data_IF_794374187179
#
_entry.id   IF_794374187179
#
_cell.length_a   1.000
_cell.length_b   1.000
_cell.length_c   1.000
_cell.angle_alpha   90.00
_cell.angle_beta   90.00
_cell.angle_gamma   90.00
#
_symmetry.space_group_name_H-M   'P 1'
#
loop_
_entity.id
_entity.type
_entity.pdbx_description
1 polymer ?
#
# COMPACT_ATOMS: atom_id res chain seq x y z
N UNK A 1 -24.94 15.56 27.24
CA UNK A 1 -24.97 14.15 26.97
C UNK A 1 -23.37 13.45 26.83
N UNK A 2 -23.67 12.87 27.79
CA UNK A 2 -22.04 11.59 27.45
C UNK A 2 -22.83 10.64 26.06
N UNK A 3 -21.81 10.29 25.54
CA UNK A 3 -21.64 9.50 24.37
C UNK A 3 -21.72 7.87 25.40
N UNK A 4 -23.03 7.13 25.40
CA UNK A 4 -22.31 6.62 26.48
C UNK A 4 -21.45 5.06 25.97
N UNK A 5 -20.74 4.75 26.24
CA UNK A 5 -19.42 4.44 25.59
C UNK A 5 -19.88 2.97 25.59
N UNK A 6 -20.36 2.05 24.76
CA UNK A 6 -21.07 1.03 24.79
C UNK A 6 -19.93 -0.08 24.43
N UNK A 7 -19.62 -0.69 25.11
CA UNK A 7 -17.92 -1.63 24.84
C UNK A 7 -18.22 -2.06 23.57
N UNK A 8 -17.17 -2.42 22.72
CA UNK A 8 -16.78 -2.67 21.52
C UNK A 8 -16.81 -4.34 21.71
N UNK A 9 -18.05 -4.94 20.97
CA UNK A 9 -18.19 -6.62 21.48
C UNK A 9 -17.05 -6.84 20.26
N UNK A 10 -16.82 -8.21 20.24
CA UNK A 10 -15.53 -9.10 19.57
C UNK A 10 -16.02 -8.96 18.28
N UNK A 11 -17.46 -9.23 17.76
CA UNK A 11 -17.50 -9.08 16.39
C UNK A 11 -17.03 -7.82 15.26
N UNK A 12 -17.28 -6.41 16.16
CA UNK A 12 -17.09 -5.25 16.16
C UNK A 12 -15.24 -4.85 16.15
N UNK A 13 -14.91 -5.49 16.74
CA UNK A 13 -13.59 -5.70 17.21
C UNK A 13 -12.60 -6.74 15.77
N UNK A 14 -13.23 -7.30 15.46
CA UNK A 14 -12.85 -8.45 14.34
C UNK A 14 -13.28 -7.86 12.78
N UNK A 15 -14.06 -6.88 12.85
CA UNK A 15 -14.74 -6.29 11.37
C UNK A 15 -13.71 -5.16 11.33
N UNK A 16 -13.94 -4.27 12.37
CA UNK A 16 -12.47 -3.55 12.43
C UNK A 16 -11.05 -3.13 11.36
N UNK A 17 -11.00 -4.84 11.59
CA UNK A 17 -10.16 -4.63 10.87
C UNK A 17 -9.68 -4.93 9.26
N UNK A 18 -11.02 -4.58 8.87
CA UNK A 18 -11.37 -4.01 7.58
C UNK A 18 -10.93 -2.45 7.73
N UNK A 19 -10.82 -1.60 6.37
CA UNK A 19 -11.20 -0.34 6.27
C UNK A 19 -11.72 0.50 7.26
N UNK A 20 -11.57 1.60 7.65
CA UNK A 20 -12.19 2.47 8.87
C UNK A 20 -11.53 2.86 9.61
N UNK A 21 -10.91 2.02 10.89
CA UNK A 21 -10.45 2.01 11.59
C UNK A 21 -9.17 1.54 12.16
N UNK A 22 -9.08 0.21 12.38
CA UNK A 22 -8.30 -0.64 12.34
C UNK A 22 -7.29 -1.41 11.21
N UNK A 23 -7.66 -0.76 10.25
CA UNK A 23 -6.73 -1.03 9.03
C UNK A 23 -5.62 -1.71 8.86
N UNK A 24 -5.57 -3.08 8.53
CA UNK A 24 -4.77 -3.89 8.99
C UNK A 24 -4.59 -5.37 7.82
N UNK A 25 -3.45 -4.96 6.54
CA UNK A 25 -3.31 -5.70 5.38
C UNK A 25 -3.36 -7.64 5.82
N UNK A 26 -2.42 -7.33 6.77
CA UNK A 26 -1.56 -8.85 7.54
C UNK A 26 -3.28 -9.55 7.77
N UNK A 27 -3.83 -8.28 8.43
CA UNK A 27 -5.13 -9.29 9.62
C UNK A 27 -6.23 -8.92 9.09
N UNK A 28 -6.87 -8.59 7.80
CA UNK A 28 -7.89 -7.79 7.30
C UNK A 28 -8.93 -9.05 7.21
N UNK A 29 -8.03 -10.28 6.35
CA UNK A 29 -9.03 -11.44 6.37
C UNK A 29 -10.17 -11.77 7.66
N UNK A 30 -9.58 -11.60 9.00
CA UNK A 30 -10.49 -11.72 9.52
C UNK A 30 -11.71 -11.02 10.07
N UNK A 31 -12.17 -9.54 9.53
CA UNK A 31 -13.43 -9.15 9.01
C UNK A 31 -14.04 -10.29 8.45
N UNK A 32 -13.94 -11.32 7.53
CA UNK A 32 -14.44 -11.96 6.98
C UNK A 32 -14.85 -13.59 7.65
N UNK A 33 -14.39 -14.00 9.05
CA UNK A 33 -14.11 -14.81 9.62
C UNK A 33 -15.39 -14.55 10.43
N UNK A 34 -16.44 -15.98 10.81
CA UNK A 34 -17.36 -15.66 11.90
C UNK A 34 -16.47 -15.65 13.32
N UNK A 35 -16.92 -15.14 14.65
CA UNK A 35 -16.90 -14.87 15.56
C UNK A 35 -16.10 -16.05 16.09
N UNK A 36 -16.90 -17.31 16.04
CA UNK A 36 -15.91 -18.33 16.98
C UNK A 36 -14.88 -18.71 16.31
N UNK A 37 -14.12 -18.65 14.73
CA UNK A 37 -13.23 -19.43 13.85
C UNK A 37 -12.20 -18.10 14.20
N UNK A 38 -12.25 -17.39 14.09
CA UNK A 38 -11.80 -15.70 14.82
C UNK A 38 -11.30 -15.88 15.90
N UNK A 39 -12.07 -16.75 16.91
CA UNK A 39 -11.52 -16.69 17.98
C UNK A 39 -10.62 -17.75 18.68
N UNK A 40 -10.45 -18.68 17.76
CA UNK A 40 -9.94 -20.31 17.81
C UNK A 40 -8.61 -19.37 16.65
N UNK A 41 -8.89 -18.96 15.77
CA UNK A 41 -7.35 -18.21 15.43
C UNK A 41 -6.79 -17.09 16.38
N UNK A 42 -7.31 -16.56 16.87
CA UNK A 42 -6.87 -15.84 18.03
C UNK A 42 -5.99 -16.39 19.05
N UNK A 43 -6.65 -17.20 19.46
CA UNK A 43 -6.14 -18.29 20.35
C UNK A 43 -4.74 -18.90 20.46
N UNK A 44 -4.66 -19.79 18.98
CA UNK A 44 -3.55 -19.90 18.17
C UNK A 44 -2.51 -19.14 18.10
N UNK A 45 -3.29 -18.05 17.92
CA UNK A 45 -1.61 -17.19 17.52
C UNK A 45 -1.25 -16.84 18.86
N UNK A 46 -1.91 -16.51 20.12
CA UNK A 46 -1.25 -16.31 21.30
C UNK A 46 -0.39 -17.80 21.59
N UNK A 47 -0.76 -18.35 21.52
CA UNK A 47 0.04 -20.24 21.73
C UNK A 47 1.26 -19.89 20.85
N UNK A 48 1.20 -19.60 19.38
CA UNK A 48 2.37 -20.00 18.64
C UNK A 48 3.26 -18.55 19.21
N UNK A 49 3.32 -17.49 19.58
CA UNK A 49 3.48 -16.35 20.00
C UNK A 49 4.74 -16.59 21.37
N UNK A 50 4.25 -17.85 22.28
CA UNK A 50 4.51 -18.41 23.38
C UNK A 50 5.83 -19.03 23.33
N UNK A 51 5.58 -20.26 22.06
CA UNK A 51 6.50 -21.01 21.29
C UNK A 51 7.22 -20.30 21.03
N UNK A 52 7.21 -19.67 19.76
CA UNK A 52 8.11 -18.79 19.48
C UNK A 52 9.13 -18.09 20.15
N UNK A 53 8.27 -17.39 20.98
CA UNK A 53 9.65 -16.78 22.58
C UNK A 53 10.35 -17.98 22.82
N UNK A 54 9.89 -19.05 23.28
CA UNK A 54 10.42 -20.01 23.84
C UNK A 54 11.69 -20.56 23.17
N UNK A 55 11.21 -20.79 21.37
CA UNK A 55 12.07 -21.08 20.39
C UNK A 55 13.30 -20.80 19.95
N UNK A 56 12.68 -19.20 19.73
CA UNK A 56 13.50 -17.99 19.43
C UNK A 56 13.64 -17.74 17.86
N UNK A 57 12.22 -18.85 17.49
CA UNK A 57 11.59 -19.10 15.74
C UNK A 57 10.57 -18.52 15.69
N UNK A 58 10.18 -17.47 14.55
CA UNK A 58 9.24 -16.61 14.58
C UNK A 58 8.27 -17.58 13.39
N UNK A 59 8.70 -18.40 12.68
CA UNK A 59 8.26 -19.42 11.21
C UNK A 59 6.86 -20.00 11.84
N UNK A 60 6.37 -20.08 12.34
CA UNK A 60 4.96 -20.71 13.03
C UNK A 60 4.18 -19.11 13.02
N UNK A 61 4.19 -18.17 13.61
CA UNK A 61 3.15 -17.01 13.24
C UNK A 61 3.36 -16.44 12.11
N UNK A 62 4.79 -16.37 11.15
CA UNK A 62 4.52 -16.56 9.87
C UNK A 62 3.41 -17.22 9.17
N UNK A 63 3.98 -18.52 9.39
CA UNK A 63 2.84 -19.36 8.53
C UNK A 63 1.33 -19.43 9.16
N UNK A 64 1.21 -19.36 10.19
CA UNK A 64 -0.40 -19.05 10.49
C UNK A 64 -1.23 -17.52 10.01
N UNK A 65 -0.32 -16.33 9.85
CA UNK A 65 -1.15 -15.45 9.87
C UNK A 65 -0.92 -15.82 7.99
N UNK A 66 -0.26 -16.56 7.32
CA UNK A 66 0.29 -16.73 5.67
C UNK A 66 -1.53 -17.59 5.24
N UNK A 67 -1.57 -18.57 5.99
CA UNK A 67 -2.60 -19.74 5.86
C UNK A 67 -4.05 -19.15 6.07
N UNK A 68 -4.33 -18.04 6.83
CA UNK A 68 -5.61 -17.49 7.32
C UNK A 68 -5.84 -16.27 5.76
N UNK A 69 -4.68 -15.65 5.47
CA UNK A 69 -4.77 -14.78 4.34
C UNK A 69 -4.95 -15.88 3.23
N UNK A 70 -4.05 -17.08 2.48
CA UNK A 70 -4.57 -17.77 1.46
C UNK A 70 -5.89 -18.61 1.97
N UNK A 71 -6.45 -19.07 3.28
CA UNK A 71 -7.98 -19.40 3.45
C UNK A 71 -8.83 -18.42 2.69
N UNK A 72 -8.58 -17.19 2.89
CA UNK A 72 -9.46 -15.96 2.50
C UNK A 72 -9.57 -15.78 1.37
N UNK A 73 -8.16 -15.18 0.22
CA UNK A 73 -7.76 -15.27 -0.77
C UNK A 73 -7.66 -16.20 -1.97
N UNK A 74 -7.44 -17.54 -1.67
CA UNK A 74 -7.60 -18.49 -3.07
C UNK A 74 -9.10 -17.96 -3.59
N UNK A 75 -9.95 -17.71 -3.57
CA UNK A 75 -11.07 -17.27 -3.37
C UNK A 75 -11.84 -16.04 -4.56
N UNK A 76 -11.09 -15.43 -4.93
CA UNK A 76 -11.39 -14.17 -5.26
C UNK A 76 -11.53 -14.29 -6.56
N UNK A 77 -12.74 -14.18 -7.02
CA UNK A 77 -13.10 -14.86 -8.74
C UNK A 77 -13.18 -13.59 -9.21
N UNK A 78 -13.63 -11.97 -8.96
CA UNK A 78 -14.05 -11.01 -10.01
C UNK A 78 -13.25 -10.65 -10.89
N UNK A 79 -11.32 -10.55 -10.98
CA UNK A 79 -11.08 -10.62 -11.86
C UNK A 79 -10.23 -11.41 -12.30
N UNK A 80 -10.34 -12.45 -13.53
CA UNK A 80 -9.96 -13.31 -14.05
C UNK A 80 -9.55 -12.54 -15.51
N UNK A 81 -8.14 -12.76 -15.80
CA UNK A 81 -7.73 -12.00 -17.05
C UNK A 81 -6.70 -13.45 -17.64
N UNK A 82 -7.34 -13.87 -19.02
CA UNK A 82 -6.87 -14.60 -19.68
C UNK A 82 -4.90 -14.82 -20.38
N UNK A 83 -4.70 -13.25 -20.15
CA UNK A 83 -3.42 -13.05 -20.27
C UNK A 83 -3.20 -12.00 -18.75
N UNK A 84 -1.91 -11.82 -18.94
CA UNK A 84 -1.36 -10.38 -18.58
C UNK A 84 -0.74 -8.99 -18.98
N UNK A 85 -0.42 -8.22 -18.75
CA UNK A 85 0.20 -6.94 -19.60
C UNK A 85 1.49 -7.15 -19.85
N UNK A 86 2.09 -8.00 -20.20
CA UNK A 86 3.35 -8.18 -20.49
C UNK A 86 3.78 -8.23 -21.71
N UNK A 87 4.86 -6.97 -21.60
CA UNK A 87 5.75 -5.81 -22.32
C UNK A 87 6.80 -6.68 -22.36
N UNK A 88 7.63 -6.82 -23.33
CA UNK A 88 9.42 -7.24 -23.21
C UNK A 88 9.66 -5.94 -23.15
N UNK A 89 10.87 -5.34 -22.64
CA UNK A 89 12.08 -4.24 -22.77
C UNK A 89 12.05 -4.43 -24.29
N UNK A 90 12.71 -3.59 -25.08
CA UNK A 90 13.15 -3.39 -25.92
C UNK A 90 14.41 -3.16 -26.81
N UNK A 91 15.28 -3.19 -25.19
CA UNK A 91 16.52 -2.56 -24.94
C UNK A 91 17.01 -3.23 -23.68
N UNK A 92 18.45 -3.46 -23.82
CA UNK A 92 18.78 -3.96 -22.30
C UNK A 92 19.07 -3.03 -21.32
N UNK A 93 18.72 -3.95 -20.47
CA UNK A 93 17.96 -3.65 -18.63
C UNK A 93 19.60 -2.31 -18.36
N UNK A 94 21.18 -2.17 -19.20
CA UNK A 94 22.07 -1.58 -18.75
C UNK A 94 21.66 0.12 -19.54
N UNK A 95 20.33 0.03 -20.49
CA UNK A 95 20.28 1.34 -21.32
C UNK A 95 18.80 1.87 -20.94
N UNK A 96 18.10 1.55 -20.14
CA UNK A 96 16.59 1.48 -19.38
C UNK A 96 16.75 2.87 -18.78
N UNK A 97 16.17 3.76 -19.03
CA UNK A 97 15.69 4.74 -18.45
C UNK A 97 14.47 4.55 -17.51
N UNK A 98 14.02 4.40 -16.26
CA UNK A 98 13.02 3.88 -15.36
C UNK A 98 12.57 5.23 -14.46
N UNK A 99 11.06 5.15 -14.56
CA UNK A 99 10.14 5.53 -13.70
C UNK A 99 10.13 5.02 -12.68
N UNK A 100 9.36 5.26 -11.40
CA UNK A 100 8.95 4.61 -9.68
C UNK A 100 7.51 4.96 -9.57
N UNK A 101 6.26 4.55 -9.63
CA UNK A 101 5.12 4.81 -9.43
C UNK A 101 4.24 3.31 -8.32
N UNK A 102 4.11 4.10 -7.31
CA UNK A 102 3.73 3.59 -6.45
C UNK A 102 2.05 4.07 -5.66
N UNK A 103 1.49 3.03 -4.98
CA UNK A 103 -0.26 2.96 -4.72
C UNK A 103 -0.01 3.47 -3.45
N UNK A 104 0.98 3.67 -2.91
CA UNK A 104 1.59 4.02 -1.33
C UNK A 104 1.26 5.27 -0.73
N UNK A 105 0.91 5.94 -1.31
CA UNK A 105 0.29 7.62 -0.62
C UNK A 105 1.39 7.97 0.06
N UNK A 106 2.79 8.27 -0.56
CA UNK A 106 3.87 8.95 -0.01
C UNK A 106 3.57 10.30 -0.37
N UNK A 107 4.21 11.49 -0.17
CA UNK A 107 4.18 12.85 -0.86
C UNK A 107 4.94 13.55 0.22
N UNK A 108 5.51 14.55 -0.47
CA UNK A 108 6.82 15.14 -0.10
C UNK A 108 7.13 16.50 1.27
N UNK A 109 7.35 16.56 2.71
CA UNK A 109 6.49 17.41 3.46
C UNK A 109 6.49 18.97 2.61
N UNK A 110 5.27 19.43 3.28
CA UNK A 110 4.96 20.90 2.52
C UNK A 110 4.25 20.31 1.02
N UNK A 111 3.94 19.28 0.78
CA UNK A 111 3.39 19.32 -0.37
C UNK A 111 2.62 18.45 -0.12
N UNK A 112 1.66 18.28 1.16
CA UNK A 112 0.68 17.74 1.40
C UNK A 112 -0.53 18.05 0.30
N UNK A 113 -0.99 17.04 -0.44
CA UNK A 113 -2.19 16.92 -1.44
C UNK A 113 -3.26 17.49 -1.09
N UNK A 114 -3.38 18.02 -0.03
CA UNK A 114 -4.80 17.99 0.70
C UNK A 114 -5.95 17.20 0.53
N UNK A 115 -6.13 15.93 0.58
CA UNK A 115 -7.34 14.88 -0.24
C UNK A 115 -8.33 15.44 0.49
N UNK A 116 -9.63 15.15 -0.58
CA UNK A 116 -10.78 15.31 -0.26
C UNK A 116 -11.41 16.90 -0.19
N UNK A 117 -10.28 17.95 0.08
CA UNK A 117 -10.19 19.45 0.19
C UNK A 117 -9.74 19.57 1.48
N UNK A 118 -9.04 18.10 2.37
CA UNK A 118 -9.02 18.86 3.94
C UNK A 118 -7.10 18.68 3.81
N UNK A 119 -6.83 20.11 4.42
CA UNK A 119 -5.84 20.21 4.40
C UNK A 119 -4.90 19.50 6.05
N UNK A 120 -3.85 19.29 5.75
CA UNK A 120 -2.82 18.56 7.19
C UNK A 120 -4.15 17.20 7.60
N UNK A 121 -4.58 16.56 6.41
CA UNK A 121 -5.87 15.12 7.09
C UNK A 121 -4.57 14.34 7.78
N UNK A 122 -5.14 13.76 9.49
CA UNK A 122 -4.29 12.94 9.94
C UNK A 122 -4.87 11.41 9.22
N UNK A 123 -3.63 10.85 9.17
CA UNK A 123 -3.70 8.97 9.29
C UNK A 123 -5.08 8.37 9.72
N UNK A 124 -5.82 8.85 10.83
CA UNK A 124 -6.76 8.15 11.55
C UNK A 124 -8.20 8.90 10.34
N UNK A 125 -8.06 9.75 10.29
CA UNK A 125 -9.49 10.42 9.33
C UNK A 125 -9.53 9.98 8.23
N UNK A 126 -8.12 9.67 7.31
CA UNK A 126 -7.34 9.15 5.85
C UNK A 126 -8.38 7.49 6.11
N UNK A 127 -8.26 7.18 7.32
CA UNK A 127 -9.10 5.53 7.51
C UNK A 127 -10.14 5.61 7.64
N UNK A 128 -10.82 6.51 8.21
CA UNK A 128 -12.13 6.74 8.62
C UNK A 128 -12.96 7.32 7.35
N UNK A 129 -12.42 8.18 6.05
CA UNK A 129 -12.97 8.58 5.10
C UNK A 129 -12.61 8.07 3.86
N UNK A 130 -12.21 6.50 4.53
CA UNK A 130 -11.32 5.43 2.96
C UNK A 130 -12.50 5.42 1.88
N UNK A 131 -13.24 5.07 2.06
CA UNK A 131 -14.79 4.93 0.80
C UNK A 131 -14.86 6.31 0.12
N UNK A 132 -14.48 7.56 0.87
CA UNK A 132 -14.71 8.68 0.20
C UNK A 132 -13.74 9.37 -1.02
N UNK A 133 -12.41 8.38 -0.72
CA UNK A 133 -11.11 8.48 -1.63
C UNK A 133 -11.52 7.87 -2.89
N UNK A 134 -12.71 6.92 -2.93
CA UNK A 134 -13.01 5.84 -4.10
C UNK A 134 -14.38 7.15 -5.06
N UNK A 135 -14.32 8.10 -4.46
CA UNK A 135 -15.48 9.59 -5.11
C UNK A 135 -14.00 10.32 -5.82
N UNK A 136 -13.27 10.50 -5.23
CA UNK A 136 -12.39 11.73 -5.81
C UNK A 136 -11.11 11.16 -7.32
N UNK A 137 -10.79 12.10 -7.80
CA UNK A 137 -9.68 11.55 -8.78
C UNK A 137 -8.30 11.36 -8.22
N UNK A 138 -7.74 10.54 -8.41
CA UNK A 138 -6.46 10.15 -7.39
C UNK A 138 -5.55 11.20 -7.92
N UNK A 139 -4.81 11.75 -6.58
CA UNK A 139 -3.29 12.72 -6.90
C UNK A 139 -2.53 12.34 -7.13
N UNK A 140 -1.39 12.38 -8.17
CA UNK A 140 -0.01 12.17 -8.34
C UNK A 140 1.20 12.87 -7.35
N UNK A 141 1.09 12.59 -6.21
CA UNK A 141 2.34 13.39 -5.77
C UNK A 141 3.93 13.06 -6.35
N UNK A 142 4.40 14.06 -6.82
CA UNK A 142 6.02 13.71 -6.60
C UNK A 142 7.07 14.01 -6.20
N UNK A 143 8.21 13.43 -6.08
CA UNK A 143 9.01 12.82 -5.17
C UNK A 143 10.44 13.02 -5.64
N UNK A 144 11.41 14.07 -5.85
CA UNK A 144 12.98 13.88 -6.08
C UNK A 144 13.10 12.84 -5.45
N UNK A 145 14.41 12.13 -6.58
CA UNK A 145 14.68 11.05 -5.93
C UNK A 145 16.01 11.05 -4.92
N UNK A 146 16.10 12.30 -5.05
CA UNK A 146 17.13 12.52 -3.89
C UNK A 146 16.75 13.37 -2.82
N UNK A 147 15.77 13.16 -2.51
CA UNK A 147 14.83 13.46 -1.59
C UNK A 147 15.07 12.71 0.09
N UNK A 148 15.22 13.43 1.41
CA UNK A 148 15.89 13.09 2.29
C UNK A 148 14.83 11.79 2.76
N UNK A 149 15.02 10.74 3.44
CA UNK A 149 13.65 9.98 4.07
C UNK A 149 13.00 10.83 5.35
N UNK A 150 13.70 12.06 5.99
CA UNK A 150 12.97 12.50 6.77
C UNK A 150 12.10 13.40 6.25
N UNK A 151 11.72 13.87 5.27
CA UNK A 151 11.26 15.07 4.23
C UNK A 151 10.10 13.79 3.40
N UNK A 152 10.06 12.62 3.68
CA UNK A 152 9.08 11.95 2.85
C UNK A 152 8.03 11.99 3.76
N UNK A 153 6.81 11.98 3.63
CA UNK A 153 5.82 11.58 4.80
C UNK A 153 5.09 10.61 4.02
N UNK A 154 3.76 9.70 4.54
CA UNK A 154 2.97 8.70 3.65
C UNK A 154 1.66 8.77 4.64
N UNK A 155 0.75 9.20 3.91
CA UNK A 155 -0.74 8.93 4.29
C UNK A 155 -1.59 7.73 3.47
N UNK A 156 -2.16 6.84 4.02
CA UNK A 156 -3.27 5.86 3.14
C UNK A 156 -4.01 5.26 3.96
N UNK A 157 -5.57 5.70 4.10
CA UNK A 157 -6.65 5.23 4.69
C UNK A 157 -6.76 3.45 4.71
N UNK A 158 -6.48 2.73 3.56
CA UNK A 158 -6.35 1.09 3.28
C UNK A 158 -5.16 0.60 3.91
N UNK A 159 -4.13 0.68 4.59
CA UNK A 159 -3.25 -0.11 5.01
C UNK A 159 -2.24 0.81 6.05
N UNK A 160 -1.64 -0.06 7.57
CA UNK A 160 -0.84 0.25 8.18
C UNK A 160 0.44 0.73 7.60
N UNK A 161 0.19 2.42 7.78
CA UNK A 161 1.75 2.89 7.26
C UNK A 161 2.64 2.59 8.38
N UNK A 162 2.83 2.27 9.46
CA UNK A 162 3.73 2.53 10.60
C UNK A 162 4.82 1.97 10.24
N UNK A 163 5.57 1.07 9.46
CA UNK A 163 6.39 0.82 9.14
C UNK A 163 6.75 1.36 7.54
N UNK A 164 6.16 1.99 6.24
CA UNK A 164 6.53 2.81 5.52
C UNK A 164 6.79 4.60 5.96
N UNK A 165 5.90 4.86 7.13
CA UNK A 165 6.35 5.79 7.76
C UNK A 165 8.16 5.99 8.46
N UNK A 166 8.52 4.27 9.12
CA UNK A 166 9.36 4.49 9.14
C UNK A 166 10.67 4.40 8.37
N UNK A 167 10.33 3.58 7.29
CA UNK A 167 11.37 3.71 6.43
C UNK A 167 10.23 3.90 4.98
N UNK A 168 10.48 4.64 4.19
CA UNK A 168 9.59 4.86 2.75
C UNK A 168 9.92 3.67 1.50
N UNK A 169 10.95 3.01 2.13
CA UNK A 169 11.39 1.73 0.82
C UNK A 169 10.66 0.75 1.02
N UNK A 170 9.90 0.74 2.71
CA UNK A 170 8.90 -0.81 2.57
C UNK A 170 7.67 -0.44 1.51
N UNK A 171 6.90 0.43 0.98
CA UNK A 171 5.93 0.89 -0.33
C UNK A 171 6.62 1.65 -1.32
N UNK A 172 7.88 2.53 -1.14
CA UNK A 172 8.10 3.33 -1.53
C UNK A 172 10.02 3.49 -1.92
N UNK A 173 10.17 2.53 -2.86
CA UNK A 173 11.69 1.89 -3.14
C UNK A 173 12.76 3.10 -3.48
N UNK A 174 12.30 3.89 -3.54
CA UNK A 174 13.17 4.93 -4.03
C UNK A 174 14.46 4.82 -4.01
N UNK A 175 14.94 4.69 -2.74
CA UNK A 175 16.48 4.47 -2.57
C UNK A 175 17.13 3.07 -2.92
N UNK A 176 16.31 2.08 -3.08
CA UNK A 176 16.71 1.28 -3.58
C UNK A 176 16.74 0.99 -5.11
N UNK A 177 16.09 2.06 -5.96
CA UNK A 177 16.22 2.09 -7.21
C UNK A 177 17.71 2.86 -7.50
N UNK A 178 17.59 3.87 -6.82
CA UNK A 178 18.68 4.67 -6.79
C UNK A 178 20.42 3.85 -6.90
N UNK A 179 20.24 2.69 -5.80
CA UNK A 179 21.29 2.97 -5.73
C UNK A 179 21.59 1.11 -6.44
N UNK A 180 20.49 0.66 -7.30
CA UNK A 180 20.62 -0.18 -8.47
C UNK A 180 21.25 0.62 -10.11
N UNK A 181 20.77 1.41 -9.68
CA UNK A 181 21.33 2.70 -10.87
C UNK A 181 22.83 2.89 -10.27
N UNK A 182 23.29 3.06 -9.28
CA UNK A 182 24.49 3.55 -8.86
C UNK A 182 25.09 2.16 -9.32
N UNK A 183 24.80 1.00 -8.99
CA UNK A 183 25.39 -0.59 -9.60
C UNK A 183 25.33 -0.74 -11.01
N UNK A 184 25.27 -0.08 -11.96
CA UNK A 184 25.39 0.22 -13.35
C UNK A 184 23.98 -0.50 -13.79
N UNK A 185 22.59 -1.12 -13.25
CA UNK A 185 21.88 -2.62 -13.63
C UNK A 185 21.09 -1.60 -14.67
N UNK A 186 20.79 -0.42 -14.51
CA UNK A 186 19.94 0.65 -15.40
C UNK A 186 20.85 1.63 -15.65
N UNK A 187 20.33 1.95 -16.76
CA UNK A 187 21.34 3.74 -17.31
C UNK A 187 20.89 4.88 -16.32
N UNK A 188 19.69 5.28 -16.19
CA UNK A 188 19.10 5.90 -15.34
C UNK A 188 17.33 6.49 -15.29
N UNK A 189 17.07 7.31 -13.88
CA UNK A 189 16.18 7.52 -13.50
C UNK A 189 15.24 8.92 -13.94
N UNK A 190 14.14 8.99 -13.87
CA UNK A 190 13.39 10.50 -13.79
C UNK A 190 13.75 11.07 -12.78
N UNK A 191 13.65 12.62 -12.67
CA UNK A 191 13.91 13.21 -11.80
C UNK A 191 13.32 12.95 -10.39
N UNK A 192 11.91 12.70 -10.79
CA UNK A 192 10.95 12.14 -9.74
C UNK A 192 10.54 10.77 -9.73
N UNK A 193 10.34 10.41 -8.52
CA UNK A 193 9.23 9.23 -8.19
C UNK A 193 8.42 9.56 -8.08
N UNK A 194 6.98 8.61 -8.40
CA UNK A 194 5.41 9.05 -8.14
C UNK A 194 4.91 8.36 -7.19
N UNK A 195 3.81 8.75 -6.66
CA UNK A 195 3.36 8.02 -5.40
C UNK A 195 1.60 8.41 -5.69
N UNK A 196 0.45 7.60 -5.37
CA UNK A 196 -0.69 8.09 -5.27
C UNK A 196 -1.37 7.30 -4.34
N UNK A 197 -2.18 7.86 -3.66
CA UNK A 197 -3.57 6.99 -2.77
C UNK A 197 -4.13 5.95 -3.56
N UNK A 198 -3.21 4.61 -3.25
CA UNK A 198 -3.99 3.23 -4.06
C UNK A 198 -5.78 3.25 -3.96
N UNK A 199 -6.34 3.21 -2.62
CA UNK A 199 -7.63 3.38 -2.36
C UNK A 199 -8.46 4.03 -3.21
N UNK A 200 -8.46 4.36 -4.59
CA UNK A 200 -9.25 4.61 -5.56
C UNK A 200 -10.14 3.93 -6.66
N UNK A 201 -10.90 4.47 -7.58
CA UNK A 201 -11.97 3.99 -8.26
C UNK A 201 -11.05 3.62 -9.11
N UNK A 202 -10.71 2.40 -9.68
CA UNK A 202 -10.26 1.63 -10.43
C UNK A 202 -10.58 2.45 -12.19
N UNK A 203 -12.31 1.97 -12.30
CA UNK A 203 -12.82 2.49 -13.40
C UNK A 203 -12.28 3.88 -14.12
N UNK A 204 -12.42 4.70 -12.63
CA UNK A 204 -12.55 6.28 -12.71
C UNK A 204 -10.52 6.57 -12.86
N UNK A 205 -10.07 6.23 -12.50
CA UNK A 205 -8.69 5.90 -13.11
C UNK A 205 -8.22 5.66 -14.19
N UNK A 206 -8.60 4.48 -14.75
CA UNK A 206 -8.56 4.06 -16.02
C UNK A 206 -8.99 4.95 -17.56
N UNK A 207 -10.47 5.56 -16.53
CA UNK A 207 -10.62 6.49 -17.65
C UNK A 207 -10.41 7.59 -17.83
N UNK A 208 -9.68 8.05 -16.49
CA UNK A 208 -9.88 10.07 -16.65
C UNK A 208 -8.46 10.40 -15.97
N UNK A 209 -7.38 9.79 -15.02
CA UNK A 209 -6.52 9.99 -14.49
C UNK A 209 -5.52 9.54 -15.08
N UNK A 210 -5.49 7.81 -15.43
CA UNK A 210 -4.24 7.06 -15.61
C UNK A 210 -3.69 7.78 -16.92
N UNK A 211 -4.55 7.98 -18.23
CA UNK A 211 -3.86 8.28 -19.54
C UNK A 211 -2.99 9.63 -19.22
N UNK A 212 -3.55 10.75 -18.95
CA UNK A 212 -2.67 12.04 -18.13
C UNK A 212 -1.23 11.33 -17.50
N UNK A 213 -1.31 10.53 -16.81
CA UNK A 213 0.07 9.90 -16.22
C UNK A 213 1.01 9.34 -17.21
N UNK A 214 0.45 8.26 -17.83
CA UNK A 214 0.99 7.91 -18.97
C UNK A 214 1.55 8.77 -19.71
N UNK A 215 0.87 10.03 -20.94
CA UNK A 215 1.36 10.70 -21.77
C UNK A 215 2.57 11.62 -20.59
N UNK A 216 2.41 11.93 -19.33
CA UNK A 216 3.13 12.43 -18.80
C UNK A 216 4.80 11.72 -18.79
N UNK A 217 4.63 9.91 -18.39
CA UNK A 217 5.88 9.29 -18.38
C UNK A 217 6.31 9.19 -19.77
N UNK A 218 5.55 8.87 -20.84
CA UNK A 218 6.08 8.74 -22.16
C UNK A 218 7.08 10.24 -22.61
N UNK A 219 6.41 11.43 -22.09
CA UNK A 219 7.39 12.79 -22.40
C UNK A 219 8.38 12.70 -21.90
N UNK A 220 7.70 12.18 -20.82
CA UNK A 220 9.88 11.92 -20.08
C UNK A 220 11.27 11.21 -20.31
N UNK A 221 10.05 10.41 -21.61
CA UNK A 221 11.32 9.44 -22.30
C UNK A 221 11.58 8.22 -21.46
N UNK A 222 10.53 8.06 -20.63
CA UNK A 222 10.85 6.92 -20.12
C UNK A 222 11.28 5.21 -21.09
N UNK A 223 11.88 4.46 -20.40
CA UNK A 223 11.31 2.91 -21.19
C UNK A 223 10.74 1.92 -20.70
N UNK A 224 10.34 2.23 -19.11
CA UNK A 224 9.86 1.47 -18.47
C UNK A 224 9.31 2.20 -17.10
N UNK A 225 8.14 2.15 -16.16
CA UNK A 225 7.75 2.42 -15.30
C UNK A 225 7.47 1.25 -14.24
N UNK A 226 8.59 0.98 -13.18
CA UNK A 226 8.48 0.63 -12.18
C UNK A 226 7.21 0.24 -11.22
N UNK A 227 6.08 0.09 -11.14
CA UNK A 227 5.07 0.09 -10.16
C UNK A 227 4.67 -0.84 -9.24
N UNK A 228 4.67 -0.15 -8.13
CA UNK A 228 4.98 -1.37 -6.52
C UNK A 228 3.81 -0.71 -6.03
N UNK A 229 2.30 -1.90 -5.90
CA UNK A 229 1.53 -1.37 -4.97
C UNK A 229 1.40 -1.44 -3.34
N UNK A 230 1.53 -1.27 -2.63
CA UNK A 230 1.28 -0.67 -1.35
C UNK A 230 0.15 -1.79 -0.58
#
# INVERSE_FOLDING_TARGET
MEKGNTPESFEEFIKSFFYGRRSDLSFKFLSDLAPEDASIFIQDLFKDIIDCLDEGDFSRIKQRVLAGQVKRYKNQKNFQYDDGPFHFLTKPLSSVKFSLLTSSGHFLKGCDPSPLGVENMTQEEAERRIFDFLKQEPELSEIPFDSKPEDIMVRHGGYDIRAASKDPNVSFPYQRMTGLKDQGLFQSLTSNAYSFVGACSQKRLIKKTLPGWVDRFVSLGVDAVLLVPA
#
